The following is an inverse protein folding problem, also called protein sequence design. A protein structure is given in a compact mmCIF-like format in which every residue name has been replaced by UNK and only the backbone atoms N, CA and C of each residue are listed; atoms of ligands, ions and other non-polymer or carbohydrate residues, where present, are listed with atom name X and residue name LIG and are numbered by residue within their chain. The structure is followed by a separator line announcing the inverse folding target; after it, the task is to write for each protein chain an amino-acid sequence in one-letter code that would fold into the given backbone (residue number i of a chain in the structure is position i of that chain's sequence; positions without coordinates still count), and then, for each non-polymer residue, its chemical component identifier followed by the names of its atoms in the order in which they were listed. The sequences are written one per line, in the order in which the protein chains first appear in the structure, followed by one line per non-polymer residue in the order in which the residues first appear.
data_IF_058338055262
#
_entry.id   IF_058338055262
#
_cell.length_a   1.000
_cell.length_b   1.000
_cell.length_c   1.000
_cell.angle_alpha   90.00
_cell.angle_beta   90.00
_cell.angle_gamma   90.00
#
_symmetry.space_group_name_H-M   'P 1'
#
loop_
_entity.id
_entity.type
_entity.pdbx_description
1 polymer ?
#
# COMPACT_ATOMS: atom_id res chain seq x y z
N UNK A 1 -79.66 7.30 12.83
CA UNK A 1 -79.56 6.29 12.28
C UNK A 1 -78.46 6.60 11.75
N UNK A 2 -77.20 5.91 12.25
CA UNK A 2 -76.38 4.32 11.91
C UNK A 2 -76.82 4.12 10.48
N UNK A 3 -75.68 3.27 10.02
CA UNK A 3 -74.78 2.35 10.72
C UNK A 3 -73.42 2.16 10.32
N UNK A 4 -72.40 2.06 11.31
CA UNK A 4 -70.80 1.45 10.56
C UNK A 4 -71.17 0.12 10.61
N UNK A 5 -70.27 -0.27 9.59
CA UNK A 5 -70.11 -1.98 8.81
C UNK A 5 -68.88 -1.96 8.82
N UNK A 6 -68.38 -2.14 10.14
CA UNK A 6 -67.02 -2.92 10.30
C UNK A 6 -66.73 -4.53 9.84
N UNK A 7 -65.93 -4.67 8.87
CA UNK A 7 -65.37 -5.97 8.52
C UNK A 7 -64.16 -6.65 8.97
N UNK A 8 -64.37 -7.76 9.54
CA UNK A 8 -63.45 -8.17 9.78
C UNK A 8 -62.69 -9.40 8.73
N UNK A 9 -61.47 -8.82 8.07
CA UNK A 9 -60.42 -9.59 7.44
C UNK A 9 -60.16 -10.69 8.73
N UNK A 10 -60.25 -12.10 8.57
CA UNK A 10 -59.55 -12.99 9.23
C UNK A 10 -58.31 -13.50 7.96
N UNK A 11 -56.93 -13.27 8.36
CA UNK A 11 -56.27 -14.06 8.16
C UNK A 11 -55.64 -14.95 8.99
N UNK A 12 -55.61 -16.38 8.26
CA UNK A 12 -55.33 -17.29 8.70
C UNK A 12 -53.80 -17.49 8.66
N UNK A 13 -53.21 -17.25 9.84
CA UNK A 13 -51.63 -18.23 10.31
C UNK A 13 -51.72 -19.73 9.62
N UNK A 14 -50.98 -19.68 8.68
CA UNK A 14 -50.26 -21.54 8.59
C UNK A 14 -49.29 -21.71 9.77
N UNK A 15 -49.46 -22.38 10.91
CA UNK A 15 -48.47 -22.91 11.32
C UNK A 15 -47.43 -23.80 10.36
N UNK A 16 -45.80 -23.85 10.70
CA UNK A 16 -45.08 -24.12 10.46
C UNK A 16 -45.02 -25.93 10.46
N UNK A 17 -45.35 -26.74 8.81
CA UNK A 17 -44.91 -28.03 9.56
C UNK A 17 -43.61 -28.20 9.72
N UNK A 18 -43.36 -29.17 10.69
CA UNK A 18 -41.63 -29.41 10.88
C UNK A 18 -41.83 -30.54 9.46
N UNK A 19 -40.54 -30.16 8.66
CA UNK A 19 -39.96 -31.52 7.84
C UNK A 19 -39.54 -32.61 8.49
N UNK A 20 -39.95 -33.53 7.83
CA UNK A 20 -39.51 -35.07 8.42
C UNK A 20 -38.16 -35.35 8.30
N UNK A 21 -38.42 -35.80 9.81
CA UNK A 21 -36.58 -36.10 10.28
C UNK A 21 -36.05 -37.24 9.08
N UNK A 22 -35.32 -37.11 8.52
CA UNK A 22 -34.36 -37.90 7.20
C UNK A 22 -33.65 -38.37 8.29
N UNK A 23 -33.26 -39.64 8.68
CA UNK A 23 -32.04 -40.30 9.04
C UNK A 23 -30.59 -39.61 9.20
N UNK A 24 -30.08 -39.48 9.90
CA UNK A 24 -28.58 -38.76 10.06
C UNK A 24 -28.23 -40.20 10.03
N UNK A 25 -27.37 -39.90 8.44
CA UNK A 25 -25.82 -40.59 8.00
C UNK A 25 -25.03 -40.04 8.61
N UNK A 26 -25.18 -40.57 9.78
CA UNK A 26 -23.53 -40.47 10.54
C UNK A 26 -21.95 -40.53 9.34
N UNK A 27 -21.41 -39.66 9.13
CA UNK A 27 -20.54 -39.21 8.09
C UNK A 27 -19.18 -40.19 8.95
N UNK A 28 -18.77 -41.59 8.24
CA UNK A 28 -17.84 -42.21 8.63
C UNK A 28 -16.52 -41.52 8.46
N UNK A 29 -15.43 -41.41 10.03
CA UNK A 29 -14.54 -41.06 9.87
C UNK A 29 -13.64 -41.14 9.02
N UNK A 30 -12.99 -40.63 8.53
CA UNK A 30 -11.90 -40.81 7.30
C UNK A 30 -10.85 -41.27 7.75
N UNK A 31 -10.53 -42.56 7.37
CA UNK A 31 -9.29 -42.70 8.06
C UNK A 31 -8.11 -42.05 7.33
N UNK A 32 -7.61 -41.48 7.96
CA UNK A 32 -6.77 -40.56 7.70
C UNK A 32 -5.33 -41.48 7.60
N UNK A 33 -4.82 -41.57 5.99
CA UNK A 33 -3.76 -42.66 6.52
C UNK A 33 -2.21 -42.04 6.49
N UNK A 34 -1.38 -42.01 8.08
CA UNK A 34 -0.52 -41.28 8.21
C UNK A 34 0.69 -41.60 7.40
N UNK A 35 0.97 -43.50 6.56
CA UNK A 35 1.62 -43.59 5.95
C UNK A 35 1.90 -42.72 4.48
N UNK A 36 0.69 -42.02 4.28
CA UNK A 36 0.73 -40.88 3.00
C UNK A 36 1.20 -39.75 3.50
N UNK A 37 0.68 -39.15 4.95
CA UNK A 37 1.30 -37.93 5.47
C UNK A 37 3.01 -38.06 5.47
N UNK A 38 3.47 -39.08 5.84
CA UNK A 38 5.06 -39.23 6.37
C UNK A 38 6.03 -39.48 5.41
N UNK A 39 4.83 -40.28 4.07
CA UNK A 39 6.19 -39.48 2.46
C UNK A 39 6.12 -38.33 2.02
N UNK A 40 4.81 -37.48 2.36
CA UNK A 40 5.20 -35.92 1.87
C UNK A 40 5.76 -35.22 2.33
N UNK A 41 5.82 -35.42 4.20
CA UNK A 41 7.05 -34.98 4.62
C UNK A 41 8.48 -34.96 4.42
N UNK A 42 8.68 -36.16 4.18
CA UNK A 42 10.33 -37.26 3.60
C UNK A 42 10.38 -36.06 2.42
N UNK A 43 9.72 -36.16 1.47
CA UNK A 43 9.67 -35.86 0.12
C UNK A 43 10.09 -34.21 0.68
N UNK A 44 9.40 -33.49 1.15
CA UNK A 44 9.64 -32.22 1.31
C UNK A 44 11.00 -31.69 1.47
N UNK A 45 11.18 -32.67 2.74
CA UNK A 45 12.72 -32.23 3.45
C UNK A 45 13.41 -32.79 2.45
N UNK A 46 13.61 -33.62 1.49
CA UNK A 46 14.49 -33.66 0.61
C UNK A 46 14.73 -32.48 -0.32
N UNK A 47 13.69 -32.30 -1.05
CA UNK A 47 14.33 -31.13 -2.18
C UNK A 47 14.43 -29.83 -1.49
N UNK A 48 13.46 -29.50 -0.13
CA UNK A 48 14.33 -28.03 0.24
C UNK A 48 15.91 -28.51 0.74
N UNK A 49 15.65 -29.77 1.90
CA UNK A 49 17.29 -29.41 2.12
C UNK A 49 18.42 -29.80 0.98
N UNK A 50 17.76 -30.13 0.25
CA UNK A 50 19.01 -30.36 -0.78
C UNK A 50 18.97 -29.50 -1.95
N UNK A 51 17.53 -28.93 -2.40
CA UNK A 51 17.60 -27.60 -3.12
C UNK A 51 18.49 -26.69 -2.52
N UNK A 52 17.98 -26.66 -1.25
CA UNK A 52 18.64 -25.29 -0.67
C UNK A 52 20.65 -25.01 -0.50
N UNK A 53 21.00 -26.64 -0.82
CA UNK A 53 22.09 -26.49 -0.35
C UNK A 53 23.21 -26.60 -1.64
N UNK A 54 22.30 -26.72 -3.16
CA UNK A 54 22.76 -26.50 -4.41
C UNK A 54 22.69 -24.59 -4.30
N UNK A 55 21.73 -23.86 -4.25
CA UNK A 55 21.19 -22.48 -4.41
C UNK A 55 22.25 -21.56 -3.29
N UNK A 56 22.93 -21.99 -2.18
CA UNK A 56 23.82 -21.32 -1.41
C UNK A 56 25.08 -21.52 -1.93
N UNK A 57 25.42 -22.25 -2.64
CA UNK A 57 26.92 -22.58 -3.23
C UNK A 57 27.54 -21.29 -4.58
N UNK A 58 26.34 -21.21 -5.28
CA UNK A 58 26.45 -20.18 -6.50
C UNK A 58 26.89 -18.58 -6.07
N UNK A 59 26.33 -18.25 -4.80
CA UNK A 59 26.88 -16.72 -4.01
C UNK A 59 28.31 -16.49 -4.10
N UNK A 60 28.95 -17.04 -3.96
CA UNK A 60 30.34 -16.78 -3.37
C UNK A 60 31.63 -16.35 -4.70
N UNK A 61 31.22 -16.38 -5.54
CA UNK A 61 31.92 -15.92 -7.02
C UNK A 61 31.21 -15.42 -7.96
N UNK A 62 31.75 -14.44 -7.92
CA UNK A 62 31.85 -12.96 -8.78
C UNK A 62 32.12 -11.66 -8.55
N UNK A 63 33.20 -10.99 -7.83
CA UNK A 63 33.47 -9.84 -8.91
C UNK A 63 34.69 -9.26 -7.99
N UNK A 64 35.54 -9.38 -8.97
CA UNK A 64 36.97 -8.65 -8.39
C UNK A 64 36.96 -8.54 -10.74
N UNK A 65 37.77 -7.16 -10.69
CA UNK A 65 38.25 -6.74 -11.92
C UNK A 65 36.84 -6.08 -12.53
N UNK A 66 37.05 -4.72 -13.38
CA UNK A 66 38.07 -4.26 -13.30
C UNK A 66 38.17 -2.38 -13.55
N UNK A 67 39.13 -1.61 -12.99
CA UNK A 67 39.21 -0.63 -13.27
C UNK A 67 40.08 -0.08 -14.44
N UNK A 68 39.69 1.66 -14.82
CA UNK A 68 40.80 2.12 -16.30
C UNK A 68 41.35 1.34 -17.26
N UNK A 69 40.66 1.63 -18.64
CA UNK A 69 41.47 2.24 -19.70
C UNK A 69 40.62 2.94 -20.66
N UNK A 70 41.15 4.03 -20.31
CA UNK A 70 40.65 5.28 -21.86
C UNK A 70 40.92 5.31 -22.96
N UNK A 71 39.93 5.31 -23.87
CA UNK A 71 40.39 6.81 -25.39
C UNK A 71 39.16 6.85 -26.04
N UNK A 72 39.20 7.93 -26.66
CA UNK A 72 38.67 9.16 -27.09
C UNK A 72 37.90 8.89 -28.47
N UNK A 73 36.99 9.53 -29.13
CA UNK A 73 36.86 9.95 -30.49
C UNK A 73 35.01 9.65 -31.15
N UNK A 74 34.41 10.07 -31.82
CA UNK A 74 33.97 11.73 -31.81
C UNK A 74 32.78 12.11 -32.15
N UNK A 75 32.83 13.12 -32.32
CA UNK A 75 31.25 13.97 -32.29
C UNK A 75 30.02 13.65 -32.54
N UNK A 76 28.59 14.15 -32.34
CA UNK A 76 28.12 14.88 -32.95
C UNK A 76 27.43 16.22 -32.64
N UNK A 77 27.60 16.95 -33.49
CA UNK A 77 26.27 18.51 -33.25
C UNK A 77 26.12 19.24 -31.89
N UNK A 78 25.91 19.85 -31.38
CA UNK A 78 25.03 20.74 -30.01
C UNK A 78 23.64 20.69 -30.68
N UNK A 79 22.80 20.09 -30.03
CA UNK A 79 20.99 20.59 -30.12
C UNK A 79 21.46 21.42 -28.57
N UNK A 80 20.82 22.34 -28.69
CA UNK A 80 20.82 23.24 -27.28
C UNK A 80 19.88 22.53 -26.21
N UNK A 81 20.95 22.04 -25.63
CA UNK A 81 20.67 21.58 -24.06
C UNK A 81 20.31 22.51 -23.65
N UNK A 82 18.54 22.68 -23.06
CA UNK A 82 17.98 23.16 -22.04
C UNK A 82 19.02 22.74 -20.86
N UNK A 83 19.67 24.04 -20.40
CA UNK A 83 20.31 23.89 -19.19
C UNK A 83 18.94 23.28 -18.09
N UNK A 84 19.10 22.13 -17.42
CA UNK A 84 18.15 22.12 -16.15
C UNK A 84 19.40 22.45 -15.48
N UNK A 85 19.31 23.40 -14.83
CA UNK A 85 20.29 23.73 -13.29
C UNK A 85 19.54 23.10 -12.44
N UNK A 86 20.05 22.27 -12.58
CA UNK A 86 19.80 21.48 -10.64
C UNK A 86 20.14 21.92 -9.51
N UNK A 87 18.98 23.38 -9.28
CA UNK A 87 19.13 24.03 -8.02
C UNK A 87 18.88 23.14 -7.25
N UNK A 88 19.97 22.97 -5.90
CA UNK A 88 19.88 22.34 -5.13
C UNK A 88 18.89 23.08 -4.06
N UNK A 89 18.02 22.53 -3.54
CA UNK A 89 16.94 23.02 -3.17
C UNK A 89 17.06 24.21 -1.59
N UNK A 90 16.21 25.34 -2.50
CA UNK A 90 15.93 26.40 -1.21
C UNK A 90 15.99 25.83 0.33
N UNK A 91 16.60 26.38 0.75
CA UNK A 91 16.28 26.47 2.35
C UNK A 91 14.79 26.01 2.38
N UNK A 92 14.17 25.06 2.99
CA UNK A 92 13.10 24.34 3.07
C UNK A 92 12.91 25.42 4.31
N UNK A 93 11.19 26.12 3.90
CA UNK A 93 10.74 26.98 4.67
C UNK A 93 10.36 25.63 6.18
N UNK A 94 10.92 25.41 6.83
CA UNK A 94 10.28 25.15 8.35
C UNK A 94 9.37 25.58 9.08
N UNK A 95 9.62 27.18 8.67
CA UNK A 95 8.20 27.84 10.04
C UNK A 95 6.98 27.15 9.87
N UNK A 96 6.55 26.31 8.84
CA UNK A 96 4.96 25.40 8.89
C UNK A 96 5.36 24.54 9.33
N UNK A 97 6.47 23.90 10.00
CA UNK A 97 5.89 22.81 10.68
C UNK A 97 6.13 22.84 12.17
N UNK A 98 5.56 22.44 12.96
CA UNK A 98 5.00 22.26 14.52
C UNK A 98 6.23 22.53 15.06
N UNK A 99 6.78 22.45 16.07
CA UNK A 99 8.45 23.13 17.09
C UNK A 99 8.38 21.30 17.23
N UNK A 100 9.88 21.10 16.57
CA UNK A 100 10.37 20.40 16.89
C UNK A 100 10.58 18.50 15.67
N UNK A 101 9.57 19.20 14.99
CA UNK A 101 9.05 18.08 13.75
C UNK A 101 10.36 18.68 13.01
N UNK A 102 11.08 17.69 12.09
CA UNK A 102 11.81 17.60 10.78
C UNK A 102 11.59 17.34 9.81
N UNK A 103 12.35 16.83 8.47
CA UNK A 103 11.98 17.05 7.43
C UNK A 103 13.07 15.63 7.09
N UNK A 104 12.85 14.46 6.84
CA UNK A 104 13.39 13.23 6.42
C UNK A 104 13.25 12.72 5.12
N UNK A 105 14.27 12.25 4.49
CA UNK A 105 14.18 12.01 2.95
C UNK A 105 14.81 10.68 3.01
N UNK A 106 13.57 9.47 1.76
CA UNK A 106 14.62 8.59 1.80
C UNK A 106 14.71 7.90 0.68
N UNK A 107 15.16 9.15 -0.21
CA UNK A 107 16.08 9.95 -1.29
C UNK A 107 15.22 8.31 -2.43
N UNK A 108 14.37 7.69 -2.31
CA UNK A 108 13.95 6.87 -3.39
C UNK A 108 12.82 7.81 -4.46
N UNK A 109 12.22 8.13 -3.78
CA UNK A 109 10.78 9.06 -4.56
C UNK A 109 11.49 10.86 -4.25
N UNK A 110 12.44 11.17 -4.13
CA UNK A 110 12.34 12.67 -3.91
C UNK A 110 11.52 13.34 -3.15
N UNK A 111 11.04 12.68 -2.26
CA UNK A 111 9.71 13.24 -0.90
C UNK A 111 10.39 13.39 0.40
N UNK A 112 10.17 14.44 0.87
CA UNK A 112 10.57 14.20 2.28
C UNK A 112 9.58 14.66 3.00
N UNK A 113 9.32 13.76 4.51
CA UNK A 113 8.38 13.57 5.29
C UNK A 113 8.62 14.94 6.47
N UNK A 114 7.67 15.39 6.87
CA UNK A 114 7.63 15.87 7.99
C UNK A 114 7.30 14.97 9.27
N UNK A 115 8.09 14.90 9.72
CA UNK A 115 8.12 13.46 10.99
C UNK A 115 8.59 14.24 12.46
N UNK A 116 7.23 14.07 13.10
CA UNK A 116 7.34 14.20 15.16
C UNK A 116 8.68 14.09 15.36
N UNK A 117 8.93 14.30 16.52
CA UNK A 117 9.84 13.98 17.55
C UNK A 117 9.67 12.22 18.16
N UNK A 118 10.64 11.56 18.63
CA UNK A 118 10.68 10.49 19.45
C UNK A 118 10.33 10.52 20.86
N UNK A 119 9.10 11.48 21.12
CA UNK A 119 8.75 11.89 22.30
C UNK A 119 7.31 12.27 22.59
N UNK A 120 6.48 12.54 23.81
CA UNK A 120 5.56 12.74 24.31
C UNK A 120 5.14 14.09 23.41
N UNK A 121 3.67 14.19 23.06
CA UNK A 121 2.61 12.95 22.75
C UNK A 121 2.88 12.17 22.03
N UNK A 122 3.95 11.86 21.09
CA UNK A 122 4.11 11.27 19.69
C UNK A 122 4.74 9.78 19.72
N UNK A 123 5.05 9.62 20.98
CA UNK A 123 5.53 8.29 21.76
C UNK A 123 4.69 8.27 22.56
N UNK A 124 4.12 6.64 22.45
CA UNK A 124 3.31 5.70 23.87
C UNK A 124 4.39 5.21 24.26
N UNK A 125 4.54 5.01 25.78
CA UNK A 125 5.79 4.24 26.00
C UNK A 125 4.75 2.95 26.23
N UNK A 126 5.28 2.08 26.20
CA UNK A 126 5.39 0.52 26.44
C UNK A 126 4.55 0.03 27.89
N UNK A 127 3.50 -0.49 27.60
CA UNK A 127 2.83 -0.92 29.59
C UNK A 127 2.66 -2.47 29.39
N UNK A 128 3.74 -3.08 29.79
CA UNK A 128 4.35 -3.96 30.12
C UNK A 128 2.47 -5.12 30.64
N UNK A 129 1.80 -4.31 31.38
CA UNK A 129 0.52 -4.68 31.97
C UNK A 129 -0.69 -4.89 30.87
N UNK A 130 -0.19 -4.17 29.95
CA UNK A 130 -1.64 -4.21 28.93
C UNK A 130 -1.12 -5.08 27.92
N UNK A 131 -2.25 -6.24 27.59
CA UNK A 131 -2.23 -7.21 26.17
C UNK A 131 -2.06 -6.07 25.60
N UNK A 132 -0.89 -6.28 23.93
CA UNK A 132 -1.12 -5.40 23.01
C UNK A 132 -2.59 -5.76 22.27
N UNK A 133 -2.69 -4.20 22.42
CA UNK A 133 -4.15 -3.95 21.68
C UNK A 133 -4.01 -3.98 20.13
N UNK A 134 -4.63 -4.69 19.14
CA UNK A 134 -4.56 -4.64 17.46
C UNK A 134 -5.70 -3.49 17.11
N UNK A 135 -6.13 -2.97 18.61
CA UNK A 135 -7.02 -1.74 17.56
C UNK A 135 -7.14 -0.48 18.56
N UNK A 136 -6.14 -0.57 19.58
CA UNK A 136 -6.09 0.71 20.46
C UNK A 136 -4.05 0.70 20.53
N UNK A 137 -3.83 2.44 20.38
CA UNK A 137 -2.63 2.33 20.41
C UNK A 137 -1.93 2.82 21.81
N UNK A 138 -3.18 2.85 22.91
CA UNK A 138 -2.12 3.63 23.93
C UNK A 138 -1.74 2.31 24.66
N UNK A 139 -0.14 2.61 25.68
CA UNK A 139 0.64 1.68 25.92
C UNK A 139 1.12 0.22 25.31
N UNK A 140 1.06 0.95 23.70
CA UNK A 140 1.92 -0.13 22.76
C UNK A 140 3.46 -0.23 22.21
N UNK A 141 3.95 0.85 23.27
CA UNK A 141 5.43 1.61 22.75
C UNK A 141 5.61 2.13 21.52
N UNK A 142 3.93 2.28 20.94
CA UNK A 142 4.26 3.24 19.33
C UNK A 142 4.81 3.99 19.53
N UNK A 143 5.52 4.77 18.39
CA UNK A 143 5.36 6.19 17.65
C UNK A 143 6.04 6.28 16.18
N UNK A 144 5.92 7.42 15.74
CA UNK A 144 6.39 7.59 14.15
C UNK A 144 7.51 7.41 13.73
N UNK A 145 7.63 6.29 12.95
CA UNK A 145 8.87 5.99 12.20
C UNK A 145 9.12 6.51 10.68
N UNK A 146 9.80 6.54 10.59
CA UNK A 146 10.49 6.74 9.02
C UNK A 146 12.43 6.47 8.68
N UNK A 147 12.51 6.07 7.91
CA UNK A 147 11.69 5.07 6.65
C UNK A 147 11.44 3.90 7.38
N UNK A 148 10.38 3.24 6.82
CA UNK A 148 9.92 1.14 6.98
C UNK A 148 9.59 1.31 5.51
N UNK A 149 10.38 -0.05 5.25
CA UNK A 149 11.15 -0.71 3.99
C UNK A 149 9.92 -1.69 3.26
N UNK A 150 8.66 -1.67 4.13
CA UNK A 150 7.53 -2.23 3.95
C UNK A 150 7.01 -2.05 2.45
N UNK A 151 6.74 -2.48 1.14
CA UNK A 151 6.28 -2.14 0.11
C UNK A 151 4.68 -2.73 0.49
N UNK A 152 3.74 -1.73 0.29
CA UNK A 152 2.24 -2.42 0.27
C UNK A 152 1.81 -2.45 -1.16
N UNK A 153 0.77 -3.51 -1.41
CA UNK A 153 -0.32 -2.67 -2.32
C UNK A 153 -0.67 -1.36 -3.20
N UNK A 154 -0.26 -1.05 -4.42
CA UNK A 154 -0.46 0.85 -4.74
C UNK A 154 -1.05 0.75 -5.70
N UNK A 155 -2.21 1.45 -6.09
CA UNK A 155 -2.95 1.57 -7.30
C UNK A 155 -1.83 2.22 -8.44
N UNK A 156 -0.81 2.45 -8.26
CA UNK A 156 0.37 2.88 -9.11
C UNK A 156 0.84 1.82 -10.00
N UNK A 157 0.83 0.95 -9.04
CA UNK A 157 1.35 -0.83 -9.71
C UNK A 157 0.70 -1.17 -10.96
N UNK A 158 -0.20 -0.55 -11.40
CA UNK A 158 -1.76 -0.51 -12.41
C UNK A 158 -1.00 -0.13 -13.62
N UNK A 159 -0.50 1.27 -13.29
CA UNK A 159 -0.17 1.92 -14.47
C UNK A 159 1.43 1.15 -15.20
N UNK A 160 1.66 -0.17 -14.77
CA UNK A 160 2.55 -1.53 -15.09
C UNK A 160 2.04 -2.13 -16.43
N UNK A 161 2.45 -1.16 -17.65
CA UNK A 161 2.47 -2.54 -19.12
C UNK A 161 3.11 -3.72 -18.77
N UNK A 162 2.66 -4.79 -19.43
CA UNK A 162 3.19 -5.81 -19.22
C UNK A 162 4.44 -6.13 -20.25
N UNK A 163 5.20 -4.54 -20.72
CA UNK A 163 5.98 -4.44 -21.43
C UNK A 163 7.40 -4.00 -20.64
N UNK A 164 7.51 -2.96 -19.55
CA UNK A 164 8.04 -2.22 -19.22
C UNK A 164 8.25 -2.56 -17.59
N UNK A 165 9.53 -3.68 -16.90
CA UNK A 165 9.77 -3.74 -15.74
C UNK A 165 10.32 -2.94 -14.77
N UNK A 166 8.57 -2.02 -14.64
CA UNK A 166 9.34 -0.77 -13.75
C UNK A 166 8.90 -1.50 -12.04
N UNK A 167 9.93 -0.85 -11.73
CA UNK A 167 9.67 -1.06 -9.99
C UNK A 167 8.81 -0.45 -8.97
N UNK A 168 8.08 0.14 -8.28
CA UNK A 168 7.12 1.06 -7.56
C UNK A 168 8.30 1.09 -6.32
N UNK A 169 9.01 2.41 -6.19
CA UNK A 169 9.55 2.91 -5.32
C UNK A 169 8.28 3.70 -4.43
N UNK A 170 8.69 3.16 -2.80
CA UNK A 170 7.82 3.42 -1.85
C UNK A 170 8.56 4.12 -0.95
N UNK A 171 7.87 5.09 -0.45
CA UNK A 171 8.46 5.80 1.03
C UNK A 171 7.42 5.86 1.63
N UNK A 172 7.52 5.77 2.99
CA UNK A 172 6.55 5.07 4.21
C UNK A 172 7.01 5.77 5.11
N UNK A 173 6.00 6.46 6.03
CA UNK A 173 6.19 6.78 7.67
C UNK A 173 4.94 6.54 8.63
N UNK A 174 5.13 5.42 9.62
CA UNK A 174 3.84 4.45 10.04
C UNK A 174 4.01 4.88 11.74
N UNK A 175 3.01 5.06 12.39
CA UNK A 175 2.91 4.87 13.64
C UNK A 175 2.40 3.33 14.10
N UNK A 176 4.19 2.93 14.63
CA UNK A 176 4.37 1.56 15.01
C UNK A 176 5.18 1.36 16.37
N UNK A 177 5.49 -0.27 16.69
CA UNK A 177 6.36 -0.49 17.91
C UNK A 177 7.70 -0.82 16.98
N UNK A 178 8.77 -1.17 17.68
CA UNK A 178 10.01 -1.61 17.86
C UNK A 178 9.59 -3.30 16.68
N UNK A 179 8.81 -3.84 17.76
CA UNK A 179 8.43 -5.31 17.29
C UNK A 179 7.35 -5.78 16.51
N UNK A 180 7.00 -4.77 16.03
CA UNK A 180 5.36 -4.91 14.88
C UNK A 180 5.97 -6.10 13.97
N UNK A 181 4.81 -7.31 14.20
CA UNK A 181 4.60 -8.75 13.53
C UNK A 181 3.20 -8.43 13.50
N UNK A 182 2.34 -8.01 13.44
CA UNK A 182 0.73 -8.13 14.06
C UNK A 182 -0.03 -7.69 12.76
N UNK A 183 0.79 -7.07 11.70
CA UNK A 183 0.49 -7.00 9.84
C UNK A 183 -0.72 -6.01 10.28
N UNK A 184 -1.46 -5.04 12.08
CA UNK A 184 -2.02 -4.47 11.50
C UNK A 184 -0.97 -2.96 11.90
N UNK A 185 -1.82 -2.01 11.05
CA UNK A 185 -1.55 -0.63 10.63
C UNK A 185 -2.41 0.37 11.84
N UNK A 186 -1.58 0.94 12.65
CA UNK A 186 -2.51 2.08 13.06
C UNK A 186 -3.05 3.27 12.07
N UNK A 187 -1.59 3.62 11.74
CA UNK A 187 -1.82 4.93 10.81
C UNK A 187 -0.83 5.07 10.24
N UNK A 188 -0.31 5.20 8.17
CA UNK A 188 0.81 5.25 7.71
C UNK A 188 0.66 6.08 6.50
N UNK A 189 1.34 7.20 6.57
CA UNK A 189 1.43 8.27 5.32
C UNK A 189 2.24 7.56 4.20
N UNK A 190 2.04 6.85 2.98
CA UNK A 190 2.93 6.13 2.14
C UNK A 190 2.88 6.97 0.40
N UNK A 191 3.99 7.32 0.31
CA UNK A 191 4.61 8.07 -1.11
C UNK A 191 5.06 6.38 -1.98
N UNK A 192 4.06 5.98 -3.10
CA UNK A 192 4.51 5.40 -4.11
C UNK A 192 4.74 6.52 -4.87
N UNK A 193 6.03 5.88 -6.04
CA UNK A 193 6.58 6.85 -7.26
C UNK A 193 7.29 6.06 -8.49
N UNK A 194 6.54 6.37 -8.98
CA UNK A 194 7.51 5.61 -10.68
C UNK A 194 8.18 6.58 -11.80
N UNK A 195 9.02 6.30 -12.08
CA UNK A 195 9.84 7.28 -12.91
C UNK A 195 8.64 7.41 -14.02
N UNK A 196 8.83 8.55 -14.76
CA UNK A 196 8.11 8.86 -15.79
C UNK A 196 9.00 9.09 -16.96
N UNK A 197 10.23 8.99 -16.82
CA UNK A 197 10.83 8.51 -18.47
C UNK A 197 10.59 7.68 -19.37
N UNK A 198 10.10 6.61 -18.64
CA UNK A 198 9.53 5.34 -19.49
C UNK A 198 8.09 5.55 -19.85
N UNK A 199 7.19 5.98 -18.92
CA UNK A 199 5.51 5.91 -18.79
C UNK A 199 5.26 7.08 -19.94
N UNK A 200 5.71 8.69 -20.30
CA UNK A 200 6.05 9.44 -21.15
C UNK A 200 4.23 10.53 -20.75
N UNK A 201 4.05 9.98 -19.44
CA UNK A 201 2.75 10.24 -18.74
C UNK A 201 3.11 11.57 -19.23
N UNK A 202 1.89 12.75 -19.72
CA UNK A 202 2.15 14.08 -19.99
C UNK A 202 1.48 15.31 -19.16
N UNK A 203 0.43 14.50 -18.23
CA UNK A 203 -0.15 15.46 -17.38
C UNK A 203 -1.28 14.14 -16.52
N UNK A 204 -2.02 14.64 -15.43
CA UNK A 204 -3.29 14.17 -14.88
C UNK A 204 -3.78 13.62 -15.51
N UNK A 205 -4.17 14.22 -16.46
CA UNK A 205 -5.50 13.70 -17.27
C UNK A 205 -5.13 12.26 -17.83
N UNK A 206 -4.04 12.75 -18.82
CA UNK A 206 -3.00 11.11 -19.62
C UNK A 206 -2.71 10.24 -18.26
N UNK A 207 -2.44 10.45 -17.49
CA UNK A 207 -2.15 9.91 -16.00
C UNK A 207 -3.69 8.82 -15.68
N UNK A 208 -4.25 9.47 -15.49
CA UNK A 208 -5.99 8.86 -15.25
C UNK A 208 -6.72 8.27 -16.77
N UNK A 209 -6.49 8.65 -17.67
CA UNK A 209 -6.92 7.56 -19.09
C UNK A 209 -5.92 6.69 -18.79
N UNK A 210 -4.71 6.42 -18.72
CA UNK A 210 -3.85 5.63 -19.09
C UNK A 210 -4.13 4.66 -17.43
N UNK A 211 -4.08 4.93 -16.32
CA UNK A 211 -4.71 4.51 -15.02
C UNK A 211 -6.12 3.40 -15.56
N UNK A 212 -7.17 4.16 -16.21
CA UNK A 212 -8.49 3.40 -15.74
C UNK A 212 -8.57 2.29 -17.27
N UNK A 213 -7.60 2.89 -18.12
CA UNK A 213 -7.35 1.39 -19.42
C UNK A 213 -6.93 0.56 -18.82
N UNK A 214 -5.80 0.42 -17.79
CA UNK A 214 -5.00 -0.88 -17.11
C UNK A 214 -5.75 -1.53 -16.27
N UNK A 215 -6.70 -0.64 -15.60
CA UNK A 215 -7.15 -0.88 -14.37
C UNK A 215 -8.00 -1.79 -15.26
N UNK A 216 -9.35 -1.38 -16.90
CA UNK A 216 -9.71 -2.61 -16.61
C UNK A 216 -9.42 -3.55 -17.33
N UNK A 217 -8.07 -3.91 -18.05
CA UNK A 217 -7.26 -4.78 -18.44
C UNK A 217 -6.76 -5.97 -17.19
N UNK A 218 -6.68 -4.89 -15.77
CA UNK A 218 -6.37 -5.73 -14.70
C UNK A 218 -7.66 -6.77 -14.51
N UNK A 219 -9.14 -5.94 -14.49
CA UNK A 219 -10.01 -6.77 -14.27
C UNK A 219 -10.47 -7.56 -14.78
N UNK A 220 -10.25 -7.26 -15.83
CA UNK A 220 -10.63 -8.74 -17.18
C UNK A 220 -9.42 -9.82 -16.86
N UNK A 221 -8.23 -9.47 -16.66
CA UNK A 221 -7.43 -10.49 -16.76
C UNK A 221 -8.09 -11.69 -15.55
N UNK A 222 -7.50 -13.01 -16.16
CA UNK A 222 -7.87 -14.18 -15.51
C UNK A 222 -6.32 -14.60 -14.84
N UNK A 223 -5.34 -14.08 -14.26
CA UNK A 223 -4.42 -14.27 -13.99
C UNK A 223 -4.51 -14.45 -12.48
N UNK A 224 -3.59 -14.69 -11.50
CA UNK A 224 -3.38 -14.95 -10.10
C UNK A 224 -3.37 -13.43 -9.68
N UNK A 225 -4.29 -12.68 -8.97
CA UNK A 225 -3.95 -11.92 -8.39
C UNK A 225 -3.05 -11.39 -6.92
N UNK A 226 -3.28 -12.74 -6.16
CA UNK A 226 -2.48 -13.00 -4.99
C UNK A 226 -2.37 -11.99 -3.79
N UNK A 227 -2.33 -11.10 -3.57
CA UNK A 227 -2.82 -10.40 -1.89
C UNK A 227 -3.47 -9.28 -2.63
N UNK A 228 -3.72 -8.84 -3.89
CA UNK A 228 -4.14 -7.77 -4.29
C UNK A 228 -5.76 -7.47 -4.62
N UNK A 229 -6.55 -6.55 -4.82
CA UNK A 229 -7.63 -6.51 -4.92
C UNK A 229 -8.11 -7.31 -6.17
N UNK A 230 -9.56 -8.08 -6.29
CA UNK A 230 -10.32 -8.88 -7.34
C UNK A 230 -10.33 -7.77 -8.11
N UNK A 231 -10.80 -6.63 -8.05
CA UNK A 231 -11.23 -5.93 -8.86
C UNK A 231 -11.03 -3.92 -8.31
N UNK A 232 -10.43 -3.08 -9.26
CA UNK A 232 -10.34 -2.00 -9.28
C UNK A 232 -11.58 -0.76 -9.35
N UNK A 233 -12.08 -0.12 -9.24
CA UNK A 233 -13.17 0.84 -9.74
C UNK A 233 -12.47 2.02 -9.77
N UNK A 234 -12.43 3.37 -10.27
CA UNK A 234 -12.51 4.61 -9.88
C UNK A 234 -13.79 5.24 -9.88
N UNK A 235 -14.33 5.48 -8.84
CA UNK A 235 -15.04 5.98 -8.20
C UNK A 235 -15.87 7.26 -8.65
N UNK A 236 -14.33 8.04 -8.43
CA UNK A 236 -14.28 9.52 -8.70
C UNK A 236 -12.83 9.91 -8.87
N UNK A 237 -12.77 11.21 -9.25
CA UNK A 237 -11.60 11.91 -9.42
C UNK A 237 -11.84 13.36 -9.41
N UNK A 238 -11.59 13.88 -8.26
CA UNK A 238 -11.66 15.02 -8.33
C UNK A 238 -10.08 16.11 -8.13
N UNK A 239 -9.63 17.01 -9.26
CA UNK A 239 -8.65 18.18 -9.30
C UNK A 239 -8.47 18.74 -7.55
N UNK A 240 -7.01 18.97 -7.74
CA UNK A 240 -7.09 19.67 -6.21
C UNK A 240 -5.39 20.63 -6.55
N UNK A 241 -5.07 21.34 -5.58
CA UNK A 241 -3.78 21.35 -5.45
C UNK A 241 -3.51 21.20 -3.86
N UNK A 242 -2.33 20.75 -3.62
CA UNK A 242 -1.58 20.10 -2.43
C UNK A 242 -0.26 20.37 -2.28
N UNK A 243 0.69 20.36 -1.45
CA UNK A 243 2.15 20.51 -1.59
C UNK A 243 2.71 21.32 -3.20
N UNK A 244 2.23 22.16 -3.46
CA UNK A 244 2.19 23.26 -4.24
C UNK A 244 2.16 22.65 -5.67
N UNK A 245 1.63 21.47 -5.95
CA UNK A 245 1.63 20.68 -7.08
C UNK A 245 0.16 20.34 -7.31
N UNK A 246 -0.32 20.59 -8.60
CA UNK A 246 -1.50 20.08 -8.94
C UNK A 246 -1.59 18.58 -8.90
N UNK A 247 -2.74 18.13 -8.42
CA UNK A 247 -2.95 16.76 -8.01
C UNK A 247 -4.21 16.63 -7.85
N UNK A 248 -4.45 15.21 -8.38
CA UNK A 248 -6.07 14.64 -8.57
C UNK A 248 -6.18 13.23 -7.01
N UNK A 249 -7.20 14.01 -6.39
CA UNK A 249 -7.93 13.21 -5.38
C UNK A 249 -8.70 11.82 -5.68
N UNK A 250 -8.64 10.47 -5.86
CA UNK A 250 -9.24 9.37 -6.26
C UNK A 250 -9.95 9.05 -4.82
N UNK A 251 -11.15 8.46 -5.40
CA UNK A 251 -11.67 7.42 -4.48
C UNK A 251 -11.88 6.24 -5.51
N UNK A 252 -11.21 5.28 -5.36
CA UNK A 252 -11.12 4.04 -5.50
C UNK A 252 -11.96 2.88 -5.18
N UNK A 253 -12.75 1.76 -5.30
CA UNK A 253 -13.24 0.40 -4.89
C UNK A 253 -12.46 -0.47 -5.22
N UNK A 254 -11.84 -1.00 -4.01
CA UNK A 254 -10.77 -1.95 -4.14
C UNK A 254 -12.23 -2.96 -3.16
N UNK A 255 -12.61 -4.28 -4.51
CA UNK A 255 -13.68 -5.11 -4.24
C UNK A 255 -14.62 -4.22 -3.31
N UNK A 256 -14.80 -4.29 -2.26
CA UNK A 256 -16.11 -3.86 -1.51
C UNK A 256 -15.61 -2.23 -0.41
N UNK A 257 -14.41 -2.51 -0.97
CA UNK A 257 -13.68 -0.82 0.22
C UNK A 257 -13.30 0.13 -0.71
N UNK A 258 -14.11 1.37 -0.20
CA UNK A 258 -13.73 2.06 -0.87
C UNK A 258 -11.89 3.41 -0.11
N UNK A 259 -11.32 3.31 -1.05
CA UNK A 259 -10.12 3.75 -0.57
C UNK A 259 -9.80 4.76 -1.36
N UNK A 260 -8.85 5.85 -0.51
CA UNK A 260 -9.24 7.23 -0.67
C UNK A 260 -7.27 7.78 -1.31
N UNK A 261 -6.91 8.16 -2.90
CA UNK A 261 -5.80 8.40 -3.15
C UNK A 261 -5.50 9.91 -3.50
N UNK A 262 -4.37 10.27 -3.34
CA UNK A 262 -3.77 11.33 -4.06
C UNK A 262 -2.98 11.17 -5.00
N UNK A 263 -3.07 11.41 -6.45
CA UNK A 263 -1.90 11.12 -7.63
C UNK A 263 -1.54 12.49 -8.23
N UNK A 264 -0.66 12.11 -9.00
CA UNK A 264 -0.57 13.39 -9.50
C UNK A 264 0.99 13.12 -10.33
N UNK A 265 1.58 13.85 -11.55
CA UNK A 265 2.39 13.32 -12.51
C UNK A 265 3.45 14.57 -12.23
N UNK A 266 4.90 14.69 -12.33
CA UNK A 266 5.51 15.24 -12.42
C UNK A 266 6.72 14.79 -13.68
N UNK A 267 7.62 15.76 -14.40
CA UNK A 267 8.46 15.57 -15.10
C UNK A 267 9.26 14.42 -15.16
N UNK A 268 9.71 14.25 -13.58
CA UNK A 268 10.17 12.99 -13.38
C UNK A 268 9.76 11.33 -13.13
N UNK A 269 8.58 11.80 -11.96
CA UNK A 269 7.69 10.69 -11.94
C UNK A 269 6.27 10.95 -11.39
N UNK A 270 5.67 9.73 -11.60
CA UNK A 270 4.03 9.62 -11.08
C UNK A 270 4.40 9.38 -9.73
N UNK A 271 3.64 9.91 -9.29
CA UNK A 271 3.17 9.67 -7.62
C UNK A 271 2.03 9.24 -7.24
N UNK A 272 1.75 8.46 -5.92
CA UNK A 272 0.47 8.09 -5.47
C UNK A 272 1.32 8.62 -4.24
N UNK A 273 0.24 9.12 -3.43
CA UNK A 273 0.11 9.26 -2.30
C UNK A 273 -1.43 8.72 -1.36
N UNK A 274 -1.26 7.95 0.18
CA UNK A 274 -1.96 7.50 0.73
C UNK A 274 -1.88 8.04 2.19
N UNK A 275 -2.99 8.25 2.91
CA UNK A 275 -3.01 8.19 4.09
C UNK A 275 -4.03 7.17 4.57
N UNK A 276 -3.65 6.17 5.38
CA UNK A 276 -4.17 4.66 5.74
C UNK A 276 -3.99 4.45 7.12
N UNK A 277 -4.69 3.18 7.11
CA UNK A 277 -4.69 2.54 8.60
C UNK A 277 -5.72 2.69 9.22
N UNK A 278 -5.78 1.93 10.49
CA UNK A 278 -6.98 1.85 11.18
C UNK A 278 -6.89 1.96 12.74
N UNK A 279 -7.28 3.22 13.14
CA UNK A 279 -6.91 3.52 14.34
C UNK A 279 -8.58 4.39 14.83
N UNK A 280 -8.90 4.47 16.03
CA UNK A 280 -9.89 5.02 16.74
C UNK A 280 -9.30 6.37 17.72
N UNK A 281 -7.89 6.61 17.58
CA UNK A 281 -7.21 7.51 18.12
C UNK A 281 -7.66 9.00 17.61
N UNK A 282 -7.67 9.61 18.19
CA UNK A 282 -7.81 11.04 16.94
C UNK A 282 -5.99 11.70 17.05
N UNK A 283 -5.31 12.05 18.41
CA UNK A 283 -4.18 12.11 17.97
C UNK A 283 -3.31 11.79 16.66
N UNK A 284 -3.52 10.40 16.82
CA UNK A 284 -2.84 9.62 15.64
C UNK A 284 -3.01 9.68 14.73
N UNK A 285 -4.49 9.90 14.49
CA UNK A 285 -5.06 10.73 12.92
C UNK A 285 -4.84 12.00 12.47
N UNK A 286 -5.00 12.54 13.79
CA UNK A 286 -4.40 14.36 13.23
C UNK A 286 -2.76 14.31 12.59
N UNK A 287 -2.42 13.85 13.44
CA UNK A 287 -0.76 13.36 13.34
C UNK A 287 -0.09 13.48 12.06
N UNK A 288 -1.24 11.87 11.29
CA UNK A 288 -0.85 11.14 10.15
C UNK A 288 -1.26 12.48 8.85
N UNK A 289 -2.35 13.51 9.37
CA UNK A 289 -2.85 14.22 8.75
C UNK A 289 -1.89 15.10 8.56
N UNK A 290 -1.22 16.28 9.50
CA UNK A 290 0.26 16.49 9.36
C UNK A 290 0.96 16.54 8.87
N UNK A 291 1.12 15.38 8.87
CA UNK A 291 2.69 14.24 8.03
C UNK A 291 2.01 14.47 6.96
N UNK A 292 0.99 14.26 6.14
CA UNK A 292 0.95 13.82 4.93
C UNK A 292 0.80 15.35 4.19
N UNK A 293 -0.05 16.78 5.15
CA UNK A 293 -0.39 17.96 4.38
C UNK A 293 0.99 18.63 4.38
N UNK A 294 1.82 18.16 5.05
CA UNK A 294 3.04 18.85 4.79
C UNK A 294 4.20 18.38 4.15
N UNK A 295 4.03 16.88 3.47
CA UNK A 295 5.05 16.51 2.16
C UNK A 295 5.68 17.78 1.53
N UNK A 296 6.83 17.18 1.09
CA UNK A 296 7.62 17.90 0.09
C UNK A 296 8.14 17.22 -0.91
N UNK A 297 8.01 17.40 -2.43
CA UNK A 297 8.25 16.55 -3.37
C UNK A 297 9.58 17.54 -4.25
#
# INVERSE_FOLDING_TARGET
MENQLNDPFQTTQSLPQNPPMQPIIVPEKPKTNFAMIGLVVLTCMLVFGFGGFYMGKQLSTTSKQNTDTAQSTTSPVPTPEATATTTIPATQDTSKLPKGWTYKNNNQCGVQFAIPPKADPYYRPYDPNRPPSVTEDLGSGRFWDFPRGVSYPNILSKLYTTKVNLDPQQAITMYVSEDEASGFISRAVSVSCIKNDQLKIVDNEDMLSTLNGEIEKYNQSTEEKGMQAQMYKIKSSTPSTRWGQKVVDLVVTEDANDVAYTMFVTPKYVYEVRNFGATNDVFVKETSKKIFDNLVF
#
